data_IF_921900202531
#
_entry.id   IF_921900202531
#
_cell.length_a   1.000
_cell.length_b   1.000
_cell.length_c   1.000
_cell.angle_alpha   90.00
_cell.angle_beta   90.00
_cell.angle_gamma   90.00
#
_symmetry.space_group_name_H-M   'P 1'
#
loop_
_entity.id
_entity.type
_entity.pdbx_description
1 polymer ?
#
# COMPACT_ATOMS: atom_id res chain seq x y z
N UNK A 1 -22.84 4.37 16.31
CA UNK A 1 -22.10 4.64 16.78
C UNK A 1 -20.72 3.72 16.82
N UNK A 2 -19.68 3.98 16.06
CA UNK A 2 -18.60 2.87 15.83
C UNK A 2 -17.68 3.07 16.65
N UNK A 3 -17.54 1.97 17.05
CA UNK A 3 -16.10 1.98 18.61
C UNK A 3 -15.17 2.43 18.12
N UNK A 4 -14.33 2.77 18.44
CA UNK A 4 -13.15 3.16 18.25
C UNK A 4 -11.67 1.79 18.05
N UNK A 5 -11.61 1.43 16.99
CA UNK A 5 -10.67 0.50 17.30
C UNK A 5 -9.49 0.60 17.62
N UNK A 6 -8.80 -0.24 18.81
CA UNK A 6 -8.09 -0.10 19.41
C UNK A 6 -6.76 0.00 18.75
N UNK A 7 -6.21 1.26 18.97
CA UNK A 7 -4.76 1.48 17.91
C UNK A 7 -3.61 0.47 18.82
N UNK A 8 -3.07 -0.41 18.03
CA UNK A 8 -2.21 -1.67 18.74
C UNK A 8 -0.98 -0.32 19.42
N UNK A 9 -1.05 -0.67 20.72
CA UNK A 9 0.46 0.06 21.46
C UNK A 9 1.49 -0.62 20.43
N UNK A 10 2.38 0.73 20.35
CA UNK A 10 3.74 0.24 19.58
C UNK A 10 5.10 -1.14 19.93
N UNK A 11 4.70 -1.92 19.11
CA UNK A 11 5.40 -3.16 19.24
C UNK A 11 6.96 -2.51 19.55
N UNK A 12 7.54 -2.87 20.84
CA UNK A 12 8.44 -2.78 21.22
C UNK A 12 9.75 -3.88 20.62
N UNK A 13 10.77 -3.81 20.12
CA UNK A 13 11.56 -4.79 19.59
C UNK A 13 13.31 -4.80 20.06
N UNK A 14 13.64 -5.32 21.17
CA UNK A 14 14.94 -5.10 21.47
C UNK A 14 16.00 -6.29 21.34
N UNK A 15 15.34 -7.26 20.61
CA UNK A 15 16.35 -8.66 20.55
C UNK A 15 16.94 -8.26 18.82
N UNK A 16 18.05 -8.27 19.08
CA UNK A 16 18.81 -8.21 17.83
C UNK A 16 19.41 -9.59 16.93
N UNK A 17 19.96 -9.35 15.63
CA UNK A 17 19.90 -10.64 15.23
C UNK A 17 21.68 -10.26 14.31
N UNK A 18 22.67 -10.23 14.39
CA UNK A 18 23.62 -9.56 13.35
C UNK A 18 24.06 -10.63 12.14
N UNK A 19 24.19 -10.71 11.10
CA UNK A 19 24.05 -11.24 9.96
C UNK A 19 25.32 -10.69 9.19
N UNK A 20 26.46 -11.55 8.68
CA UNK A 20 27.50 -11.38 7.76
C UNK A 20 27.08 -11.10 6.55
N UNK A 21 27.41 -10.13 5.90
CA UNK A 21 27.28 -9.73 4.53
C UNK A 21 28.78 -9.93 3.29
N UNK A 22 28.70 -9.97 2.32
CA UNK A 22 29.12 -9.43 1.63
C UNK A 22 28.96 -8.14 1.26
N UNK A 23 29.57 -7.31 0.35
CA UNK A 23 29.43 -5.83 -0.31
C UNK A 23 28.23 -6.41 -1.26
N UNK A 24 28.24 -7.11 -2.65
CA UNK A 24 27.75 -7.42 -3.19
C UNK A 24 26.30 -7.81 -2.42
N UNK A 25 26.03 -8.12 -1.51
CA UNK A 25 25.03 -8.80 -0.98
C UNK A 25 23.88 -7.56 0.27
N UNK A 26 24.85 -7.05 0.25
CA UNK A 26 24.45 -5.37 1.28
C UNK A 26 24.08 -4.55 -0.14
N UNK A 27 24.61 -4.68 -0.95
CA UNK A 27 24.58 -3.75 -2.20
C UNK A 27 22.71 -4.59 -2.47
N UNK A 28 23.03 -5.18 -3.00
CA UNK A 28 21.29 -6.14 -3.35
C UNK A 28 20.24 -5.73 -2.42
N UNK A 29 20.53 -5.60 -1.27
CA UNK A 29 19.80 -5.75 -0.21
C UNK A 29 18.86 -4.16 -0.46
N UNK A 30 20.08 -3.30 -0.52
CA UNK A 30 19.55 -1.64 -0.10
C UNK A 30 18.86 -1.52 -1.44
N UNK A 31 19.17 -2.03 -2.72
CA UNK A 31 18.60 -1.82 -4.04
C UNK A 31 16.85 -2.51 -4.02
N UNK A 32 16.77 -3.54 -3.34
CA UNK A 32 15.36 -3.98 -2.55
C UNK A 32 14.76 -2.90 -1.81
N UNK A 33 15.20 -2.43 -0.98
CA UNK A 33 14.48 -1.55 0.24
C UNK A 33 13.86 -0.26 -0.69
N UNK A 34 14.87 0.15 -1.63
CA UNK A 34 14.60 1.38 -2.03
C UNK A 34 13.40 0.98 -3.14
N UNK A 35 13.05 -0.11 -3.58
CA UNK A 35 11.96 -0.36 -4.87
C UNK A 35 10.74 -0.66 -3.74
N UNK A 36 10.64 -0.79 -2.01
CA UNK A 36 9.88 -1.35 -1.66
C UNK A 36 9.18 -0.58 -0.45
N UNK A 37 7.80 -0.24 -0.11
CA UNK A 37 8.12 0.19 1.63
C UNK A 37 8.28 0.06 2.77
N UNK A 38 9.49 -0.57 2.94
CA UNK A 38 10.17 -0.77 3.92
C UNK A 38 11.28 0.15 4.59
N UNK A 39 11.25 0.92 5.68
CA UNK A 39 11.50 1.76 6.13
C UNK A 39 12.78 1.73 6.43
N UNK A 40 13.45 0.80 6.34
CA UNK A 40 14.66 -0.07 6.57
C UNK A 40 15.36 -1.02 6.18
N UNK A 41 16.24 -1.38 5.59
CA UNK A 41 16.84 -3.05 5.31
C UNK A 41 16.04 -3.89 6.82
N UNK A 42 16.72 -3.75 7.94
CA UNK A 42 16.36 -4.29 9.36
C UNK A 42 14.72 -4.82 8.83
N UNK A 43 14.31 -3.60 8.72
CA UNK A 43 12.71 -4.21 8.42
C UNK A 43 12.43 -4.96 7.58
N UNK A 44 12.59 -4.69 6.24
CA UNK A 44 12.73 -5.22 4.92
C UNK A 44 13.13 -6.86 5.00
N UNK A 45 14.36 -7.18 5.61
CA UNK A 45 15.24 -8.55 5.86
C UNK A 45 13.67 -9.17 6.92
N UNK A 46 13.41 -8.47 8.15
CA UNK A 46 12.68 -9.33 8.77
C UNK A 46 10.97 -9.66 8.05
N UNK A 47 10.76 -8.38 7.54
CA UNK A 47 9.05 -9.07 6.63
C UNK A 47 9.24 -9.89 5.74
N UNK A 48 10.50 -9.79 4.58
CA UNK A 48 10.61 -10.92 4.25
C UNK A 48 10.80 -12.43 4.74
N UNK A 49 11.77 -12.71 5.63
CA UNK A 49 11.91 -13.84 6.23
C UNK A 49 11.05 -14.38 7.56
N UNK A 50 9.62 -13.13 7.71
CA UNK A 50 8.58 -13.67 8.20
C UNK A 50 7.52 -13.75 7.40
N UNK A 51 7.74 -14.08 6.47
CA UNK A 51 6.39 -13.57 5.23
C UNK A 51 5.73 -12.59 5.39
N UNK A 52 5.98 -11.20 6.84
CA UNK A 52 4.93 -10.08 6.28
C UNK A 52 4.91 -9.70 4.89
N UNK A 53 3.79 -8.82 4.38
CA UNK A 53 3.93 -8.26 3.68
C UNK A 53 4.55 -7.05 3.26
N UNK A 54 5.56 -7.34 1.75
CA UNK A 54 6.07 -6.16 1.70
C UNK A 54 5.80 -5.81 0.37
N UNK A 55 5.87 -4.15 0.13
CA UNK A 55 4.96 -3.49 -0.90
C UNK A 55 5.67 -2.70 -2.08
N UNK A 56 5.78 -3.27 -3.16
CA UNK A 56 6.29 -2.13 -3.82
C UNK A 56 5.87 -0.14 -3.45
N UNK A 57 7.51 0.15 -4.08
CA UNK A 57 6.72 1.90 -4.08
C UNK A 57 5.89 2.12 -5.21
N UNK A 58 6.32 1.37 -6.30
CA UNK A 58 5.45 1.79 -7.14
C UNK A 58 3.41 1.54 -7.05
N UNK A 59 3.41 -0.10 -6.55
CA UNK A 59 2.32 -0.37 -5.98
C UNK A 59 1.66 0.66 -5.25
N UNK A 60 1.95 1.66 -4.45
CA UNK A 60 1.63 2.78 -3.19
C UNK A 60 1.50 3.73 -4.12
N UNK A 61 2.21 3.90 -5.19
CA UNK A 61 1.83 5.39 -5.96
C UNK A 61 0.68 5.33 -6.93
N UNK A 62 0.40 4.00 -7.63
CA UNK A 62 -0.54 3.33 -8.44
C UNK A 62 -1.70 3.88 -7.65
N UNK A 63 -1.74 2.78 -6.20
CA UNK A 63 -2.95 2.75 -5.28
C UNK A 63 -3.36 4.68 -5.07
N UNK A 64 -2.50 5.19 -5.06
CA UNK A 64 -3.14 6.99 -4.58
C UNK A 64 -3.46 7.33 -5.81
N UNK A 65 -2.83 7.18 -6.84
CA UNK A 65 -3.38 7.80 -8.18
C UNK A 65 -5.32 7.11 -8.52
N UNK A 66 -4.78 6.07 -8.31
CA UNK A 66 -6.44 5.21 -8.51
C UNK A 66 -7.24 5.68 -7.20
N UNK A 67 -7.23 6.49 -6.18
CA UNK A 67 -7.84 7.11 -4.95
C UNK A 67 -7.94 8.31 -5.43
N UNK A 68 -7.06 8.80 -5.99
CA UNK A 68 -7.11 10.47 -6.50
C UNK A 68 -8.76 10.44 -7.71
N UNK A 69 -8.23 9.90 -8.68
CA UNK A 69 -9.38 9.50 -9.38
C UNK A 69 -10.60 9.22 -9.07
N UNK A 70 -10.49 8.15 -8.29
CA UNK A 70 -12.20 8.03 -7.39
C UNK A 70 -12.60 9.41 -6.71
N UNK A 71 -11.36 10.02 -6.54
CA UNK A 71 -12.13 11.45 -5.91
C UNK A 71 -12.72 12.35 -6.65
N UNK A 72 -11.95 12.42 -7.78
CA UNK A 72 -12.71 12.94 -9.18
C UNK A 72 -13.75 12.72 -9.67
N UNK A 73 -13.98 11.59 -9.95
CA UNK A 73 -15.55 10.88 -10.28
C UNK A 73 -16.53 11.26 -9.73
N UNK A 74 -16.18 11.37 -7.70
CA UNK A 74 -17.09 11.48 -7.17
C UNK A 74 -17.76 13.16 -6.84
N UNK A 75 -16.46 14.01 -7.37
CA UNK A 75 -16.89 15.36 -7.75
C UNK A 75 -17.23 15.34 -8.53
N UNK A 76 -17.48 14.83 -10.11
CA UNK A 76 -17.76 15.13 -11.30
C UNK A 76 -19.36 14.70 -10.99
N UNK A 77 -19.59 13.77 -10.12
CA UNK A 77 -21.38 13.32 -9.80
C UNK A 77 -21.92 14.07 -8.95
N UNK A 78 -21.21 14.78 -8.11
CA UNK A 78 -21.92 15.67 -7.43
C UNK A 78 -22.18 17.30 -7.90
N UNK A 79 -21.13 17.48 -8.57
CA UNK A 79 -21.28 19.03 -9.84
C UNK A 79 -22.19 18.83 -10.55
N UNK A 80 -22.29 17.47 -11.58
CA UNK A 80 -23.50 17.18 -12.10
C UNK A 80 -25.07 16.66 -12.08
N UNK A 81 -24.86 17.36 -10.47
CA UNK A 81 -27.03 16.75 -10.43
C UNK A 81 -26.59 15.67 -9.63
N UNK A 82 -25.79 14.82 -9.10
CA UNK A 82 -26.20 13.33 -8.40
C UNK A 82 -26.72 12.73 -9.36
N UNK A 83 -27.06 13.20 -11.07
CA UNK A 83 -27.97 11.80 -11.45
C UNK A 83 -26.58 10.96 -12.31
N UNK A 84 -26.97 9.52 -12.51
CA UNK A 84 -26.26 8.89 -12.43
C UNK A 84 -27.39 7.36 -14.27
N UNK A 85 -27.90 8.66 -14.76
CA UNK A 85 -29.29 7.53 -15.67
C UNK A 85 -28.21 6.23 -16.63
N UNK A 86 -27.00 6.39 -16.88
CA UNK A 86 -26.15 5.63 -17.42
C UNK A 86 -25.60 4.65 -16.42
N UNK A 87 -25.30 4.79 -15.33
CA UNK A 87 -24.61 4.26 -14.49
C UNK A 87 -23.63 4.37 -14.45
N UNK A 88 -22.61 4.74 -15.03
CA UNK A 88 -21.05 4.66 -15.63
C UNK A 88 -20.19 5.73 -14.86
N UNK A 89 -21.02 6.64 -13.15
CA UNK A 89 -20.13 6.65 -12.36
C UNK A 89 -19.93 5.35 -11.22
N UNK A 90 -21.27 4.79 -11.36
CA UNK A 90 -20.84 3.62 -10.10
C UNK A 90 -20.08 2.51 -10.65
N UNK A 91 -20.29 2.54 -12.19
CA UNK A 91 -19.65 1.32 -12.67
C UNK A 91 -18.10 1.66 -12.61
N UNK A 92 -17.56 2.93 -12.70
CA UNK A 92 -16.37 3.41 -12.87
C UNK A 92 -15.63 3.64 -11.49
N UNK A 93 -16.15 3.78 -10.40
CA UNK A 93 -15.87 3.54 -9.06
C UNK A 93 -15.66 2.40 -8.73
N UNK A 94 -16.68 1.66 -9.05
CA UNK A 94 -16.18 -0.23 -9.09
C UNK A 94 -14.96 -0.58 -9.62
N UNK A 95 -14.88 -0.58 -10.45
CA UNK A 95 -13.56 -0.66 -11.28
C UNK A 95 -12.41 -0.42 -10.35
N UNK A 96 -12.85 1.35 -10.11
CA UNK A 96 -11.50 1.58 -9.47
C UNK A 96 -11.16 1.34 -7.92
N UNK A 97 -11.85 0.67 -7.31
CA UNK A 97 -12.04 0.04 -5.98
C UNK A 97 -11.47 -1.60 -6.32
N UNK A 98 -12.06 -2.25 -7.42
CA UNK A 98 -11.36 -3.14 -7.79
C UNK A 98 -9.97 -3.42 -8.31
N UNK A 99 -9.63 -2.42 -8.39
CA UNK A 99 -7.99 -2.55 -9.25
C UNK A 99 -7.21 -2.25 -8.21
N UNK A 100 -7.51 -0.94 -7.07
CA UNK A 100 -7.18 -0.92 -5.61
C UNK A 100 -6.88 -2.09 -4.67
N UNK A 101 -7.74 -2.87 -4.88
CA UNK A 101 -8.16 -3.92 -4.24
C UNK A 101 -6.94 -5.24 -4.39
N UNK A 102 -7.22 -5.08 -6.11
CA UNK A 102 -6.44 -6.10 -6.79
C UNK A 102 -5.09 -5.92 -6.23
N UNK A 103 -4.31 -4.49 -6.45
CA UNK A 103 -2.79 -4.15 -6.46
C UNK A 103 -2.50 -3.78 -4.57
N UNK A 104 -3.69 -3.60 -3.70
CA UNK A 104 -3.40 -4.24 -2.59
C UNK A 104 -3.55 -5.49 -1.52
N UNK A 105 -3.54 -6.03 -2.90
CA UNK A 105 -3.69 -8.07 -2.40
C UNK A 105 -2.15 -8.26 -3.37
N UNK A 106 -1.09 -7.94 -4.13
CA UNK A 106 -0.21 -8.63 -3.75
C UNK A 106 0.55 -9.01 -2.78
N UNK A 107 0.76 -9.80 -2.28
CA UNK A 107 1.14 -10.34 -1.45
C UNK A 107 2.85 -10.76 -2.01
#
# INVERSE_FOLDING_TARGET
MASPTPSKAPVHRDKHLSVRLTEDEKQRILQKVESTDARSPSEFVRSTALDYPVRSVVTHEAINELRRLGGLVKHLFIEGGREDPDGLYLETLNELRAAIRRLGREV
#
